data_IF_879738876261
#
_entry.id   IF_879738876261
#
_cell.length_a   1.000
_cell.length_b   1.000
_cell.length_c   1.000
_cell.angle_alpha   90.00
_cell.angle_beta   90.00
_cell.angle_gamma   90.00
#
_symmetry.space_group_name_H-M   'P 1'
#
loop_
_entity.id
_entity.type
_entity.pdbx_description
1 polymer ?
#
# COMPACT_ATOMS: atom_id res chain seq x y z
N UNK A 1 16.11 -4.20 13.45
CA UNK A 1 15.07 -5.30 13.67
C UNK A 1 13.77 -5.63 12.71
N UNK A 2 12.66 -4.85 12.90
CA UNK A 2 11.59 -4.72 12.10
C UNK A 2 11.53 -5.07 10.75
N UNK A 3 11.91 -3.93 10.29
CA UNK A 3 12.04 -3.55 8.92
C UNK A 3 13.15 -4.74 8.19
N UNK A 4 14.35 -4.92 8.45
CA UNK A 4 14.63 -5.87 8.35
C UNK A 4 14.33 -7.31 8.45
N UNK A 5 13.66 -7.68 9.37
CA UNK A 5 12.92 -8.88 9.32
C UNK A 5 12.16 -8.98 8.38
N UNK A 6 11.17 -7.93 7.75
CA UNK A 6 9.87 -7.47 6.61
C UNK A 6 10.92 -8.20 5.54
N UNK A 7 12.50 -7.57 5.66
CA UNK A 7 13.01 -7.53 4.32
C UNK A 7 13.50 -9.21 4.05
N UNK A 8 14.12 -9.38 5.23
CA UNK A 8 14.15 -10.87 4.66
C UNK A 8 12.93 -11.57 4.73
N UNK A 9 12.18 -11.81 5.22
CA UNK A 9 10.75 -12.33 5.02
C UNK A 9 10.29 -12.51 3.43
N UNK A 10 10.29 -10.95 2.89
CA UNK A 10 10.35 -10.82 1.17
C UNK A 10 11.48 -11.78 0.49
N UNK A 11 12.46 -12.04 1.06
CA UNK A 11 13.41 -12.63 0.41
C UNK A 11 14.67 -11.77 -0.17
N UNK A 12 14.85 -10.37 1.04
CA UNK A 12 15.92 -9.06 0.58
C UNK A 12 15.36 -8.59 -0.27
N UNK A 13 13.94 -8.24 -0.97
CA UNK A 13 14.10 -7.21 -2.16
C UNK A 13 13.78 -5.98 -1.54
N UNK A 14 14.07 -4.94 -1.69
CA UNK A 14 13.55 -3.42 -1.56
C UNK A 14 15.40 -3.29 -0.86
N UNK A 15 15.04 -1.54 -0.71
CA UNK A 15 16.02 -0.92 0.26
C UNK A 15 15.48 -0.25 1.40
N UNK A 16 16.54 -0.01 2.20
CA UNK A 16 15.96 1.52 3.04
C UNK A 16 16.65 2.39 3.10
N UNK A 17 16.10 3.59 3.17
CA UNK A 17 15.93 4.71 2.92
C UNK A 17 16.06 5.57 4.24
N UNK A 18 16.67 7.01 4.71
CA UNK A 18 16.96 7.74 5.70
C UNK A 18 15.45 8.67 5.47
N UNK A 19 14.39 9.10 6.04
CA UNK A 19 13.46 9.35 6.40
C UNK A 19 13.45 10.46 7.40
N UNK A 20 14.07 11.61 6.99
CA UNK A 20 13.88 12.76 8.10
C UNK A 20 14.76 12.53 9.19
N UNK A 21 15.24 13.07 10.49
CA UNK A 21 16.08 13.01 11.29
C UNK A 21 16.65 11.68 12.15
N UNK A 22 15.38 10.50 12.39
CA UNK A 22 14.93 10.00 13.35
C UNK A 22 14.51 8.50 12.56
N UNK A 23 14.02 8.70 11.54
CA UNK A 23 13.22 7.36 11.05
C UNK A 23 14.04 6.74 9.25
N UNK A 24 13.77 5.58 9.36
CA UNK A 24 13.84 4.76 8.19
C UNK A 24 12.85 4.29 7.32
N UNK A 25 12.91 4.31 6.37
CA UNK A 25 11.74 4.08 5.05
C UNK A 25 12.24 2.69 4.49
N UNK A 26 11.85 1.40 4.55
CA UNK A 26 11.53 0.64 3.58
C UNK A 26 11.10 0.71 2.43
N UNK A 27 11.73 0.51 1.34
CA UNK A 27 11.14 0.73 0.02
C UNK A 27 10.95 -0.52 -1.06
N UNK A 28 10.18 -0.70 -1.71
CA UNK A 28 10.04 -1.84 -2.92
C UNK A 28 9.59 -0.92 -3.96
N UNK A 29 10.41 -1.07 -4.77
CA UNK A 29 10.14 -0.22 -6.38
C UNK A 29 10.44 -0.80 -7.31
N UNK A 30 11.41 -1.89 -7.20
CA UNK A 30 11.41 -2.69 -8.66
C UNK A 30 10.38 -3.04 -8.98
N UNK A 31 10.00 -3.47 -10.46
CA UNK A 31 8.49 -4.24 -10.64
C UNK A 31 8.83 -5.47 -10.57
N UNK A 32 9.89 -6.05 -10.93
CA UNK A 32 10.19 -7.54 -10.27
C UNK A 32 9.93 -7.87 -9.13
N UNK A 33 10.41 -7.06 -7.70
CA UNK A 33 10.19 -7.23 -6.37
C UNK A 33 8.91 -7.42 -5.89
N UNK A 34 8.23 -6.20 -6.60
CA UNK A 34 7.05 -5.99 -6.49
C UNK A 34 6.11 -7.46 -7.05
N UNK A 35 6.00 -7.97 -7.73
CA UNK A 35 5.51 -9.09 -7.48
C UNK A 35 5.57 -10.22 -6.46
N UNK A 36 6.57 -10.22 -5.71
CA UNK A 36 6.70 -10.68 -4.83
C UNK A 36 5.30 -10.35 -3.73
N UNK A 37 5.63 -8.91 -3.32
CA UNK A 37 4.59 -8.23 -2.27
C UNK A 37 2.90 -8.36 -2.98
N UNK A 38 2.88 -8.60 -4.06
CA UNK A 38 1.41 -8.88 -4.69
C UNK A 38 0.78 -10.14 -4.51
N UNK A 39 1.81 -11.41 -4.90
CA UNK A 39 1.74 -12.89 -4.41
C UNK A 39 1.62 -13.06 -2.44
N UNK A 40 2.43 -12.18 -1.95
CA UNK A 40 1.67 -12.11 -0.56
C UNK A 40 0.77 -11.97 -0.32
N UNK A 41 -0.24 -10.61 -0.36
CA UNK A 41 -1.32 -9.84 -0.06
C UNK A 41 -2.35 -10.48 -0.89
N UNK A 42 -2.12 -11.10 -2.01
CA UNK A 42 -3.24 -12.13 -3.17
C UNK A 42 -3.65 -13.83 -1.87
N UNK A 43 -2.51 -13.88 -0.89
CA UNK A 43 -2.50 -14.75 -0.24
C UNK A 43 -2.94 -14.48 1.13
N UNK A 44 -2.63 -13.77 1.64
CA UNK A 44 -2.77 -12.58 2.96
C UNK A 44 -3.90 -11.25 2.56
N UNK A 45 -4.96 -10.89 2.03
CA UNK A 45 -5.46 -10.38 2.03
C UNK A 45 -5.77 -9.34 3.28
N UNK A 46 -5.13 -7.92 2.49
CA UNK A 46 -6.13 -6.56 4.02
C UNK A 46 -7.32 -7.26 4.48
N UNK A 47 -7.13 -6.53 5.72
CA UNK A 47 -8.88 -6.70 5.77
C UNK A 47 -9.57 -5.29 5.83
N UNK A 48 -8.37 -3.98 6.06
CA UNK A 48 -8.59 -2.68 6.22
C UNK A 48 -9.26 -2.40 4.76
N UNK A 49 -9.39 -0.83 4.41
CA UNK A 49 -9.36 -0.17 3.41
C UNK A 49 -8.53 0.09 2.53
N UNK A 50 -7.84 -0.31 3.37
CA UNK A 50 -5.86 -0.50 2.11
C UNK A 50 -6.29 -1.55 1.48
N UNK A 51 -6.96 -2.51 1.53
CA UNK A 51 -7.46 -3.58 0.26
C UNK A 51 -7.94 -2.81 -0.82
N UNK A 52 -8.63 -2.03 -1.06
CA UNK A 52 -9.09 -1.36 -2.24
C UNK A 52 -8.05 -0.55 -2.97
N UNK A 53 -7.28 0.19 -1.72
CA UNK A 53 -5.64 0.87 -3.15
C UNK A 53 -4.86 -0.24 -2.96
N UNK A 54 -4.77 -1.74 -2.93
CA UNK A 54 -3.91 -2.40 -2.80
C UNK A 54 -4.44 -2.97 -4.54
N UNK A 55 -5.61 -3.78 -4.38
CA UNK A 55 -6.51 -3.72 -5.38
C UNK A 55 -5.94 -2.88 -6.75
N UNK A 56 -6.59 -1.86 -6.82
CA UNK A 56 -5.87 -0.50 -7.68
C UNK A 56 -4.65 -0.54 -8.23
N UNK A 57 -3.40 -1.06 -7.09
CA UNK A 57 -2.17 -0.74 -7.53
C UNK A 57 -1.23 -2.23 -8.10
N UNK A 58 -2.80 -3.15 -7.82
CA UNK A 58 -2.23 -4.34 -8.37
C UNK A 58 -2.47 -4.39 -10.13
N UNK A 59 -3.64 -3.42 -10.15
CA UNK A 59 -3.93 -2.74 -11.63
C UNK A 59 -3.00 -2.31 -12.49
N UNK A 60 -2.70 -1.30 -11.92
CA UNK A 60 -1.63 -0.46 -12.55
C UNK A 60 -0.27 -1.15 -12.47
N UNK A 61 -0.19 -1.91 -11.47
CA UNK A 61 1.46 -3.31 -12.10
C UNK A 61 1.27 -4.13 -12.77
N UNK A 62 -0.27 -4.38 -13.32
CA UNK A 62 -0.26 -5.09 -14.58
C UNK A 62 -0.16 -4.32 -15.90
N UNK A 63 -0.64 -3.23 -15.88
CA UNK A 63 -0.19 -2.22 -17.02
C UNK A 63 1.11 -2.01 -17.40
N UNK A 64 1.86 -1.42 -16.57
CA UNK A 64 2.86 -1.78 -16.44
C UNK A 64 3.73 -2.97 -16.88
N UNK A 65 3.62 -4.12 -16.42
CA UNK A 65 3.77 -5.26 -17.03
C UNK A 65 3.40 -5.44 -18.17
N UNK A 66 2.26 -5.22 -18.74
CA UNK A 66 2.02 -5.39 -20.37
C UNK A 66 2.39 -4.00 -20.93
N UNK A 67 3.30 -3.29 -20.33
CA UNK A 67 3.92 -1.75 -21.11
C UNK A 67 2.90 -1.21 -21.25
N UNK A 68 1.61 -1.05 -21.21
CA UNK A 68 0.69 -0.21 -21.78
C UNK A 68 0.82 0.94 -21.09
N UNK A 69 1.81 1.44 -20.36
CA UNK A 69 2.16 2.71 -19.74
C UNK A 69 3.00 4.05 -20.83
N UNK A 70 3.37 3.29 -21.95
CA UNK A 70 3.86 3.84 -22.73
C UNK A 70 3.16 4.07 -24.27
N UNK A 71 2.10 3.89 -23.57
CA UNK A 71 1.16 4.89 -24.55
C UNK A 71 0.08 5.56 -23.39
N UNK A 72 -0.24 6.76 -24.60
CA UNK A 72 -1.18 8.10 -24.29
C UNK A 72 -2.19 7.11 -23.73
N UNK A 73 -2.73 6.41 -24.27
CA UNK A 73 -4.30 5.74 -23.80
C UNK A 73 -3.85 4.57 -22.21
N UNK A 74 -2.65 3.89 -21.84
CA UNK A 74 -2.43 3.03 -21.18
C UNK A 74 -2.20 4.34 -19.24
N UNK A 75 -1.16 5.20 -20.37
CA UNK A 75 -1.29 6.54 -18.99
C UNK A 75 -2.66 6.82 -18.57
N UNK A 76 -3.67 7.19 -19.43
CA UNK A 76 -4.93 7.57 -19.28
C UNK A 76 -5.77 6.77 -18.28
N UNK A 77 -5.67 5.49 -18.47
CA UNK A 77 -5.76 4.34 -17.57
C UNK A 77 -5.17 4.37 -16.18
N UNK A 78 -3.85 4.73 -15.86
CA UNK A 78 -3.05 4.19 -14.87
C UNK A 78 -3.86 6.22 -13.99
N UNK A 79 -3.95 6.75 -14.95
CA UNK A 79 -4.49 7.95 -14.32
C UNK A 79 -6.08 8.44 -13.61
N UNK A 80 -6.48 7.31 -14.44
CA UNK A 80 -7.73 6.79 -13.60
C UNK A 80 -8.03 6.02 -12.72
N UNK A 81 -7.52 4.96 -12.77
CA UNK A 81 -7.17 4.60 -11.58
C UNK A 81 -6.33 4.63 -10.02
N UNK A 82 -5.51 5.63 -10.36
CA UNK A 82 -4.84 6.88 -9.73
C UNK A 82 -5.77 7.56 -8.70
N UNK A 83 -6.15 8.16 -9.51
CA UNK A 83 -7.92 9.20 -9.25
C UNK A 83 -8.62 9.03 -7.77
N UNK A 84 -8.74 7.69 -7.86
CA UNK A 84 -9.52 6.62 -6.63
C UNK A 84 -8.36 5.68 -5.55
N UNK A 85 -7.55 6.32 -5.71
CA UNK A 85 -5.99 5.99 -4.63
C UNK A 85 -6.01 6.85 -3.74
N UNK A 86 -6.37 6.48 -2.25
CA UNK A 86 -5.63 7.23 -1.40
C UNK A 86 -6.51 8.99 -1.37
N UNK A 87 -5.52 9.91 -1.56
CA UNK A 87 -6.09 11.03 -1.56
C UNK A 87 -6.59 11.54 -3.25
N UNK A 88 -6.32 10.70 -4.13
CA UNK A 88 -6.56 11.28 -5.95
C UNK A 88 -5.19 11.89 -5.94
N UNK A 89 -5.63 12.50 -7.64
CA UNK A 89 -4.82 13.42 -8.18
C UNK A 89 -4.51 14.82 -7.73
N UNK A 90 -2.65 15.09 -7.48
CA UNK A 90 -2.70 16.38 -7.65
C UNK A 90 -3.28 17.08 -8.47
N UNK A 91 -2.77 18.58 -8.19
CA UNK A 91 -3.33 19.83 -8.98
C UNK A 91 -2.91 19.90 -10.53
N UNK A 92 -1.67 19.30 -10.38
CA UNK A 92 -0.35 19.45 -11.57
C UNK A 92 -1.36 18.16 -12.42
N UNK A 93 -1.86 17.16 -11.45
CA UNK A 93 -2.15 15.85 -12.65
C UNK A 93 -3.30 16.29 -13.04
N UNK A 94 -4.31 16.99 -12.70
CA UNK A 94 -6.06 17.16 -13.15
C UNK A 94 -5.72 18.41 -13.84
N UNK A 95 -4.55 19.03 -13.89
CA UNK A 95 -4.49 20.12 -15.23
C UNK A 95 -4.14 19.06 -16.22
N UNK A 96 -3.44 18.53 -16.23
CA UNK A 96 -2.74 17.40 -17.24
C UNK A 96 -3.43 16.74 -17.80
N UNK A 97 -4.33 16.27 -17.19
CA UNK A 97 -5.37 14.70 -17.76
C UNK A 97 -6.66 15.46 -17.20
N UNK A 98 -7.46 16.35 -17.80
CA UNK A 98 -8.86 17.30 -17.12
C UNK A 98 -9.70 16.22 -17.68
N UNK A 99 -10.23 15.06 -18.47
CA UNK A 99 -10.89 14.36 -18.82
C UNK A 99 -10.83 13.03 -17.94
N UNK A 100 -10.18 12.91 -16.90
CA UNK A 100 -10.27 11.78 -16.01
C UNK A 100 -11.44 11.38 -15.45
N UNK A 101 -11.76 10.31 -15.61
CA UNK A 101 -12.93 10.01 -14.85
C UNK A 101 -12.67 8.79 -13.87
N UNK A 102 -12.56 9.16 -12.63
CA UNK A 102 -12.25 8.13 -11.37
C UNK A 102 -12.85 6.69 -11.54
N UNK A 103 -11.64 5.34 -11.56
CA UNK A 103 -12.68 3.82 -11.42
C UNK A 103 -13.42 4.17 -10.04
N UNK A 104 -14.68 3.18 -10.34
CA UNK A 104 -14.84 3.13 -9.32
C UNK A 104 -13.94 2.11 -7.87
N UNK A 105 -14.47 2.39 -6.59
CA UNK A 105 -13.57 2.21 -5.79
C UNK A 105 -14.04 0.46 -4.94
N UNK A 106 -13.48 0.05 -5.06
CA UNK A 106 -14.18 -1.66 -4.68
C UNK A 106 -14.37 -1.54 -3.37
N UNK A 107 -15.85 -2.11 -2.99
CA UNK A 107 -16.25 -2.37 -1.82
C UNK A 107 -15.34 -3.22 -0.72
N UNK A 108 -15.15 -2.81 0.23
CA UNK A 108 -14.00 -4.30 0.93
C UNK A 108 -15.23 -4.67 2.21
N UNK A 109 -15.84 -6.13 2.22
CA UNK A 109 -16.09 -6.16 2.80
C UNK A 109 -15.70 -7.09 4.00
N UNK A 110 -16.49 -7.13 5.37
CA UNK A 110 -16.04 -7.47 6.27
C UNK A 110 -15.12 -8.73 6.62
N UNK A 111 -13.78 -8.97 6.59
CA UNK A 111 -13.56 -10.54 6.77
C UNK A 111 -13.29 -11.13 8.01
N UNK A 112 -13.07 -12.59 8.49
CA UNK A 112 -12.61 -13.01 9.66
C UNK A 112 -11.00 -12.09 10.14
N UNK A 113 -11.32 -11.78 11.49
CA UNK A 113 -9.81 -11.48 11.86
C UNK A 113 -9.23 -12.52 12.03
N UNK A 114 -8.21 -12.93 11.88
CA UNK A 114 -6.98 -13.37 12.36
C UNK A 114 -6.36 -13.14 13.19
N UNK A 115 -5.61 -14.22 14.34
CA UNK A 115 -5.21 -13.35 15.50
C UNK A 115 -3.83 -13.17 15.12
N UNK A 116 -2.88 -13.53 14.28
CA UNK A 116 -1.58 -13.36 13.93
C UNK A 116 -1.96 -11.61 13.20
N UNK A 117 -2.88 -11.70 12.29
CA UNK A 117 -3.08 -10.21 11.72
C UNK A 117 -3.59 -9.16 12.90
N UNK A 118 -4.05 -9.38 14.17
CA UNK A 118 -3.99 -8.52 15.17
C UNK A 118 -3.26 -8.39 16.01
N UNK A 119 -1.89 -9.24 16.20
CA UNK A 119 -0.83 -9.14 16.77
C UNK A 119 -0.14 -8.15 15.78
N UNK A 120 -0.02 -8.18 14.46
CA UNK A 120 0.76 -7.37 13.78
C UNK A 120 -0.11 -5.96 13.53
N UNK A 121 -1.14 -5.79 13.61
CA UNK A 121 -2.28 -4.69 14.21
C UNK A 121 -1.75 -4.23 15.50
N UNK A 122 -1.47 -4.69 16.20
CA UNK A 122 -1.18 -4.03 17.45
C UNK A 122 0.36 -3.92 17.60
N UNK A 123 0.89 -4.62 16.95
CA UNK A 123 2.43 -4.32 16.94
C UNK A 123 2.44 -2.54 16.52
N UNK A 124 1.56 -2.47 15.31
CA UNK A 124 2.06 -0.71 14.78
C UNK A 124 1.10 0.14 15.08
N UNK A 125 0.05 0.24 16.03
CA UNK A 125 -0.58 0.83 16.05
C UNK A 125 -1.78 0.37 18.07
N UNK A 126 -1.77 -0.14 18.20
CA UNK A 126 -1.52 -0.78 19.47
C UNK A 126 -0.77 0.53 21.04
N UNK A 127 -1.38 0.14 22.39
CA UNK A 127 -1.10 1.55 23.14
C UNK A 127 -1.21 0.79 24.44
N UNK A 128 -0.33 0.38 25.41
CA UNK A 128 -0.24 -0.30 26.46
C UNK A 128 -0.17 1.01 27.46
N UNK A 129 -0.99 0.79 28.71
CA UNK A 129 -1.57 2.25 29.18
C UNK A 129 -1.49 1.45 31.06
N UNK A 130 -0.49 2.23 31.55
CA UNK A 130 -1.18 1.33 33.29
C UNK A 130 -0.97 3.15 33.65
N UNK A 131 -2.20 2.96 34.25
CA UNK A 131 -2.38 4.18 35.33
C UNK A 131 -2.88 3.70 37.02
N UNK A 132 -2.13 4.53 37.87
CA UNK A 132 -1.72 4.15 39.41
C UNK A 132 -2.15 5.64 39.52
N UNK A 133 -3.44 5.26 40.49
CA UNK A 133 -4.17 5.99 41.62
C UNK A 133 -3.51 6.34 43.02
N UNK A 134 -3.02 7.28 43.80
CA UNK A 134 -2.72 7.79 44.76
C UNK A 134 -3.98 7.63 46.12
N UNK A 135 -4.17 6.13 46.62
CA UNK A 135 -4.79 6.53 47.75
C UNK A 135 -5.07 7.31 48.60
N UNK A 136 -5.96 7.73 48.84
CA UNK A 136 -6.66 8.84 49.73
C UNK A 136 -6.21 8.05 51.30
#
# INVERSE_FOLDING_TARGET
>A
MILEGIQSYFGGIGNFYKHGVNNVQYLVSSVVDLSKIIDHFDKYPLISNKQADFILFKEILYLIKCKEHLTNEGVQKIVNLRASKNNGLSDELKQAFPNTIPVERPIIKNQTLDSDWLAGLTTAEGHFYSHVYKKK
#
